data_IF_422228782380
#
_entry.id   IF_422228782380
#
_cell.length_a   1.000
_cell.length_b   1.000
_cell.length_c   1.000
_cell.angle_alpha   90.00
_cell.angle_beta   90.00
_cell.angle_gamma   90.00
#
_symmetry.space_group_name_H-M   'P 1'
#
loop_
_entity.id
_entity.type
_entity.pdbx_description
1 polymer ?
#
# COMPACT_ATOMS: atom_id res chain seq x y z
N UNK A 1 55.19 30.93 49.86
CA UNK A 1 55.17 29.96 48.73
C UNK A 1 54.43 30.05 47.41
N UNK A 2 55.57 29.49 46.45
CA UNK A 2 54.71 29.18 45.19
C UNK A 2 53.90 27.99 44.26
N UNK A 3 52.66 28.46 44.73
CA UNK A 3 51.37 27.15 44.61
C UNK A 3 52.11 26.56 43.09
N UNK A 4 53.02 25.08 43.33
CA UNK A 4 52.66 24.21 41.88
C UNK A 4 51.67 24.19 41.13
N UNK A 5 51.18 24.66 40.13
CA UNK A 5 50.27 24.00 39.33
C UNK A 5 50.05 23.04 38.90
N UNK A 6 49.37 22.20 39.27
CA UNK A 6 49.39 20.26 38.70
C UNK A 6 49.15 20.89 37.44
N UNK A 7 49.99 19.82 36.43
CA UNK A 7 49.58 19.72 34.76
C UNK A 7 48.83 18.39 34.72
N UNK A 8 48.56 18.19 34.16
CA UNK A 8 48.04 16.54 33.56
C UNK A 8 49.22 16.13 33.14
N UNK A 9 49.25 14.84 33.23
CA UNK A 9 50.15 13.75 32.79
C UNK A 9 50.09 13.41 31.37
N UNK A 10 50.63 13.07 30.46
CA UNK A 10 50.10 12.58 29.36
C UNK A 10 50.08 11.52 28.69
N UNK A 11 50.29 10.02 30.51
CA UNK A 11 49.74 9.25 30.61
C UNK A 11 47.90 9.08 30.84
N UNK A 12 47.58 9.85 31.93
CA UNK A 12 46.11 10.30 32.03
C UNK A 12 45.34 10.81 31.04
N UNK A 13 46.32 11.63 29.90
CA UNK A 13 45.55 11.66 28.79
C UNK A 13 45.21 11.08 28.16
N UNK A 14 45.90 9.66 27.63
CA UNK A 14 45.98 8.93 27.11
C UNK A 14 44.94 7.64 27.75
N UNK A 15 44.80 7.34 28.75
CA UNK A 15 43.73 6.60 29.29
C UNK A 15 42.48 7.09 28.99
N UNK A 16 42.12 8.75 29.76
CA UNK A 16 41.04 8.89 29.17
C UNK A 16 40.27 8.96 27.90
N UNK A 17 41.29 9.28 26.56
CA UNK A 17 40.64 9.08 25.10
C UNK A 17 40.60 8.03 25.40
N UNK A 18 41.60 6.74 25.72
CA UNK A 18 40.73 5.42 25.61
C UNK A 18 39.61 4.88 25.84
N UNK A 19 38.93 5.54 27.35
CA UNK A 19 38.11 5.02 27.38
C UNK A 19 36.79 5.91 27.07
N UNK A 20 37.40 6.78 26.76
CA UNK A 20 35.96 7.88 25.76
C UNK A 20 35.98 7.39 24.28
N UNK A 21 36.59 6.34 23.84
CA UNK A 21 36.53 6.22 22.45
C UNK A 21 35.75 4.61 23.30
N UNK A 22 36.08 3.80 23.85
CA UNK A 22 34.93 2.83 24.50
C UNK A 22 33.64 2.75 24.44
N UNK A 23 33.73 4.00 25.33
CA UNK A 23 31.79 4.76 25.68
C UNK A 23 31.74 5.47 24.46
N UNK A 24 31.90 5.86 23.60
CA UNK A 24 31.68 6.25 22.64
C UNK A 24 31.19 4.96 21.52
N UNK A 25 32.12 4.09 21.62
CA UNK A 25 31.39 3.21 20.86
C UNK A 25 30.15 2.13 20.81
N UNK A 26 29.97 2.10 22.40
CA UNK A 26 28.79 1.43 23.15
C UNK A 26 27.54 2.19 22.53
N UNK A 27 28.00 3.95 23.14
CA UNK A 27 26.81 5.36 22.95
C UNK A 27 26.29 4.87 21.66
N UNK A 28 27.29 4.69 20.55
CA UNK A 28 26.87 4.76 19.19
C UNK A 28 26.01 3.69 18.83
N UNK A 29 26.67 2.34 19.15
CA UNK A 29 25.96 1.10 18.81
C UNK A 29 24.01 1.20 19.40
N UNK A 30 23.88 1.86 20.28
CA UNK A 30 23.10 1.78 21.34
C UNK A 30 21.69 3.14 20.43
N UNK A 31 22.45 4.23 20.27
CA UNK A 31 21.94 5.18 19.64
C UNK A 31 21.47 4.70 18.30
N UNK A 32 22.61 4.21 17.43
CA UNK A 32 22.41 3.64 16.06
C UNK A 32 20.78 2.55 15.58
N UNK A 33 20.65 1.47 16.74
CA UNK A 33 19.77 0.80 16.68
C UNK A 33 18.50 1.17 17.26
N UNK A 34 18.27 1.88 18.19
CA UNK A 34 17.17 2.82 18.54
C UNK A 34 16.85 3.69 17.45
N UNK A 35 17.50 4.08 16.95
CA UNK A 35 16.87 5.23 15.92
C UNK A 35 16.72 4.53 14.84
N UNK A 36 16.73 3.22 14.53
CA UNK A 36 16.90 1.86 13.08
C UNK A 36 15.13 1.60 13.84
N UNK A 37 15.32 1.04 15.11
CA UNK A 37 14.15 1.09 15.52
C UNK A 37 12.41 1.60 15.61
N UNK A 38 12.69 3.21 15.98
CA UNK A 38 11.88 4.36 16.00
C UNK A 38 11.33 4.64 14.38
N UNK A 39 12.40 4.73 13.62
CA UNK A 39 11.88 5.00 12.06
C UNK A 39 11.50 3.66 11.25
N UNK A 40 11.70 2.36 11.73
CA UNK A 40 11.12 1.07 11.56
C UNK A 40 9.37 1.48 12.19
N UNK A 41 9.40 1.32 13.32
CA UNK A 41 7.71 1.75 13.75
C UNK A 41 7.49 2.59 13.26
N UNK A 42 8.05 3.86 13.26
CA UNK A 42 7.17 4.94 12.34
C UNK A 42 6.57 4.63 10.99
N UNK A 43 7.26 4.08 10.13
CA UNK A 43 6.75 3.78 9.10
C UNK A 43 5.61 2.54 9.15
N UNK A 44 5.85 1.30 9.84
CA UNK A 44 4.90 0.09 10.28
C UNK A 44 4.09 1.24 10.42
N UNK A 45 3.72 2.30 11.73
CA UNK A 45 2.47 2.89 11.29
C UNK A 45 1.64 3.37 10.56
N UNK A 46 2.83 4.20 10.29
CA UNK A 46 2.37 5.05 8.60
C UNK A 46 1.53 4.30 7.59
N UNK A 47 2.18 2.84 7.51
CA UNK A 47 1.37 1.95 6.27
C UNK A 47 0.10 1.15 6.39
N UNK A 48 0.19 1.33 8.27
CA UNK A 48 -1.10 0.75 8.49
C UNK A 48 -1.84 1.92 8.83
N UNK A 49 -1.78 3.03 9.37
CA UNK A 49 -3.05 3.98 8.56
C UNK A 49 -3.62 3.78 7.41
N UNK A 50 -2.43 4.04 6.15
CA UNK A 50 -2.57 4.37 4.82
C UNK A 50 -3.81 2.72 4.50
N UNK A 51 -3.01 1.41 4.95
CA UNK A 51 -3.67 0.35 4.51
C UNK A 51 -5.29 0.39 5.18
N UNK A 52 -4.95 0.77 6.31
CA UNK A 52 -6.57 0.92 6.79
C UNK A 52 -7.60 2.09 6.32
N UNK A 53 -6.88 2.74 5.66
CA UNK A 53 -7.57 3.81 4.97
C UNK A 53 -8.21 3.06 3.28
N UNK A 54 -7.38 2.05 2.82
CA UNK A 54 -7.46 1.93 1.62
C UNK A 54 -8.41 0.74 1.75
N UNK A 55 -8.67 0.11 2.81
CA UNK A 55 -9.21 -0.86 3.24
C UNK A 55 -10.59 -0.47 3.02
N UNK A 56 -10.66 0.52 3.97
CA UNK A 56 -11.86 1.12 4.10
C UNK A 56 -13.12 2.12 2.95
N UNK A 57 -12.07 2.40 2.03
CA UNK A 57 -12.14 2.79 0.92
C UNK A 57 -13.11 1.64 -0.46
N UNK A 58 -12.00 0.64 -0.11
CA UNK A 58 -12.45 -0.76 -1.20
C UNK A 58 -13.63 -1.37 -0.60
N UNK A 59 -13.81 -1.40 0.81
CA UNK A 59 -15.14 -2.12 1.44
C UNK A 59 -16.04 -1.20 0.73
N UNK A 60 -15.83 -0.02 1.13
CA UNK A 60 -17.31 1.04 1.34
C UNK A 60 -17.97 0.83 -0.53
N UNK A 61 -16.91 1.26 -1.15
CA UNK A 61 -17.36 0.89 -2.94
C UNK A 61 -17.28 -0.22 -3.21
N UNK A 62 -16.96 -1.05 -2.65
CA UNK A 62 -17.17 -2.48 -3.12
C UNK A 62 -18.04 -3.55 -2.71
N UNK A 63 -18.41 -3.06 -1.54
CA UNK A 63 -19.29 -3.88 -1.04
C UNK A 63 -20.62 -2.97 -1.69
N UNK A 64 -20.71 -2.18 -1.88
CA UNK A 64 -21.98 -1.20 -2.51
C UNK A 64 -21.96 -1.97 -4.23
N UNK A 65 -20.85 -1.36 -4.62
CA UNK A 65 -20.86 -2.17 -6.11
C UNK A 65 -22.31 -3.23 -6.72
N UNK A 66 -22.65 -3.12 -7.49
CA UNK A 66 -23.79 -3.97 -8.08
C UNK A 66 -22.45 -4.93 -9.34
N UNK A 67 -21.73 -4.17 -10.05
CA UNK A 67 -20.98 -4.96 -10.63
C UNK A 67 -18.90 -3.98 -11.21
N UNK A 68 -18.65 -4.99 -11.56
CA UNK A 68 -17.21 -4.27 -12.00
C UNK A 68 -17.75 -4.24 -13.37
N UNK A 69 -17.31 -2.46 -14.06
CA UNK A 69 -17.29 -1.96 -15.38
C UNK A 69 -16.30 -2.05 -15.92
N UNK A 70 -15.24 -1.47 -15.06
CA UNK A 70 -14.00 -1.74 -16.26
C UNK A 70 -13.05 -2.47 -15.31
N UNK A 71 -11.66 -2.84 -15.78
CA UNK A 71 -10.93 -3.84 -15.73
C UNK A 71 -9.43 -3.53 -16.09
N UNK A 72 -8.32 -3.01 -16.17
CA UNK A 72 -6.90 -2.48 -16.65
C UNK A 72 -8.26 -1.72 -17.81
N UNK A 73 -7.47 -1.65 -19.21
CA UNK A 73 -8.13 -0.70 -20.41
C UNK A 73 -9.19 -1.27 -21.03
N UNK A 74 -10.22 -2.53 -20.09
CA UNK A 74 -11.03 -3.21 -20.70
C UNK A 74 -12.33 -2.68 -19.98
N UNK A 75 -13.38 -2.47 -20.53
CA UNK A 75 -14.91 -2.34 -20.24
C UNK A 75 -15.59 -3.52 -20.66
N UNK A 76 -16.11 -4.20 -19.35
CA UNK A 76 -16.87 -5.06 -18.97
C UNK A 76 -18.11 -5.02 -19.80
N UNK A 77 -18.69 -5.62 -20.60
CA UNK A 77 -20.09 -5.67 -21.23
C UNK A 77 -20.79 -7.29 -21.38
N UNK A 78 -22.00 -7.32 -21.50
CA UNK A 78 -22.26 -8.33 -22.09
C UNK A 78 -21.90 -9.43 -22.98
N UNK A 79 -21.68 -8.78 -24.15
CA UNK A 79 -20.46 -8.97 -25.13
C UNK A 79 -19.04 -9.28 -24.68
N UNK A 80 -18.69 -8.49 -23.51
CA UNK A 80 -17.03 -8.98 -23.20
C UNK A 80 -17.47 -9.04 -21.54
N UNK A 81 -17.63 -10.34 -21.49
CA UNK A 81 -18.02 -10.88 -19.94
C UNK A 81 -16.34 -10.97 -19.14
N UNK A 82 -15.02 -10.98 -19.85
CA UNK A 82 -13.92 -10.81 -19.38
C UNK A 82 -13.48 -11.86 -18.96
N UNK A 83 -13.39 -13.16 -19.46
CA UNK A 83 -13.30 -14.39 -19.08
C UNK A 83 -11.73 -14.67 -18.09
N UNK A 84 -11.52 -15.31 -16.79
CA UNK A 84 -10.83 -15.52 -16.05
C UNK A 84 -9.26 -16.52 -16.79
N UNK A 85 -10.15 -17.17 -17.35
CA UNK A 85 -9.46 -17.82 -18.45
C UNK A 85 -8.21 -17.60 -19.39
N UNK A 86 -7.02 -17.74 -19.37
CA UNK A 86 -6.06 -17.13 -19.78
C UNK A 86 -5.74 -15.68 -19.74
N UNK A 87 -6.75 -15.15 -18.90
CA UNK A 87 -6.24 -14.03 -18.13
C UNK A 87 -5.10 -13.92 -16.60
N UNK A 88 -5.57 -14.95 -15.89
CA UNK A 88 -4.91 -15.47 -14.59
C UNK A 88 -3.99 -16.51 -15.14
N UNK A 89 -2.83 -15.89 -14.90
CA UNK A 89 -1.69 -16.53 -15.81
C UNK A 89 -0.88 -17.41 -14.41
N UNK A 90 -1.58 -16.40 -13.01
CA UNK A 90 -0.74 -16.86 -11.75
C UNK A 90 -1.32 -18.04 -11.47
N UNK A 91 -0.58 -19.11 -10.91
CA UNK A 91 -0.76 -20.03 -10.29
C UNK A 91 -2.20 -20.27 -9.24
N UNK A 92 -1.66 -18.90 -8.30
CA UNK A 92 -2.60 -18.46 -7.17
C UNK A 92 -3.99 -17.43 -7.42
N UNK A 93 -4.56 -17.80 -8.45
CA UNK A 93 -5.37 -16.97 -9.05
C UNK A 93 -5.66 -15.40 -9.12
N UNK A 94 -4.53 -15.13 -9.17
CA UNK A 94 -4.42 -13.31 -9.04
C UNK A 94 -4.12 -13.02 -10.26
N UNK A 95 -4.61 -11.62 -10.80
CA UNK A 95 -4.65 -10.73 -11.87
C UNK A 95 -3.67 -9.32 -11.60
N UNK A 96 -2.97 -9.30 -12.46
CA UNK A 96 -2.30 -7.70 -12.15
C UNK A 96 -3.17 -7.05 -12.59
N UNK A 97 -3.58 -5.72 -11.90
CA UNK A 97 -4.39 -4.70 -12.10
C UNK A 97 -3.94 -3.17 -12.21
N UNK A 98 -3.94 -2.59 -13.01
CA UNK A 98 -3.76 -0.87 -12.89
C UNK A 98 -5.22 -0.29 -12.72
N UNK A 99 -6.24 -0.48 -13.25
CA UNK A 99 -7.55 -0.03 -13.06
C UNK A 99 -8.66 -0.77 -12.58
N UNK A 100 -9.05 -0.91 -11.58
CA UNK A 100 -10.81 -1.25 -11.44
C UNK A 100 -11.50 0.30 -10.92
N UNK A 101 -12.34 -0.59 -11.85
CA UNK A 101 -14.14 0.72 -11.68
C UNK A 101 -15.10 -0.38 -11.46
N UNK A 102 -15.65 -0.02 -10.11
CA UNK A 102 -17.34 -0.42 -9.24
C UNK A 102 -18.19 0.41 -10.06
N UNK A 103 -19.35 0.04 -10.30
CA UNK A 103 -20.53 0.76 -10.62
C UNK A 103 -21.19 0.54 -9.35
N UNK A 104 -21.92 1.89 -9.26
CA UNK A 104 -22.76 2.02 -8.30
C UNK A 104 -23.94 2.73 -8.11
N UNK A 105 -25.29 2.19 -8.66
CA UNK A 105 -26.12 2.33 -9.06
C UNK A 105 -26.12 3.57 -10.34
N UNK A 106 -26.34 4.34 -10.56
CA UNK A 106 -26.13 5.40 -11.82
C UNK A 106 -23.96 6.12 -11.87
N UNK A 107 -23.39 6.03 -10.83
CA UNK A 107 -22.34 6.33 -10.75
C UNK A 107 -21.20 5.06 -10.39
N UNK A 108 -19.82 5.78 -11.22
CA UNK A 108 -18.69 4.94 -11.46
C UNK A 108 -17.98 5.16 -10.28
N UNK A 109 -16.98 4.91 -9.74
CA UNK A 109 -15.88 4.75 -9.22
C UNK A 109 -14.48 3.90 -9.22
N UNK A 110 -13.56 4.73 -9.37
CA UNK A 110 -11.96 4.02 -10.55
C UNK A 110 -11.39 3.89 -9.30
N UNK A 111 -10.46 2.93 -8.89
CA UNK A 111 -8.87 2.83 -8.47
C UNK A 111 -7.91 2.36 -9.34
N UNK A 112 -7.02 3.34 -9.36
CA UNK A 112 -6.22 3.67 -10.17
C UNK A 112 -4.88 3.72 -9.71
N UNK A 113 -3.99 2.17 -10.50
CA UNK A 113 -2.36 2.42 -9.48
C UNK A 113 -1.92 2.36 -10.66
N UNK A 114 -0.82 3.51 -10.38
CA UNK A 114 0.93 4.07 -10.97
C UNK A 114 1.85 3.06 -11.03
N UNK A 115 2.41 2.21 -11.82
CA UNK A 115 3.74 1.35 -10.89
C UNK A 115 4.63 2.24 -11.08
N UNK A 116 4.68 3.68 -11.82
CA UNK A 116 5.62 4.56 -12.28
C UNK A 116 6.21 5.56 -10.98
N UNK A 117 4.55 5.97 -10.12
CA UNK A 117 5.03 6.78 -8.58
C UNK A 117 4.53 6.18 -7.52
N UNK A 118 4.08 4.89 -8.01
CA UNK A 118 3.41 4.03 -6.93
C UNK A 118 1.94 4.57 -6.14
N UNK A 119 1.93 5.16 -6.67
CA UNK A 119 0.69 5.57 -6.45
C UNK A 119 -0.45 5.19 -6.92
N UNK A 120 -1.97 4.95 -5.35
CA UNK A 120 -3.02 4.66 -5.36
C UNK A 120 -4.06 5.70 -5.42
N UNK A 121 -4.56 6.36 -6.98
CA UNK A 121 -6.03 7.08 -6.91
C UNK A 121 -7.39 6.68 -6.67
N UNK A 122 -8.18 7.12 -6.43
CA UNK A 122 -9.32 6.95 -6.02
C UNK A 122 -10.02 8.31 -6.78
N UNK A 123 -10.75 7.99 -7.88
CA UNK A 123 -11.70 9.06 -8.67
C UNK A 123 -13.45 8.70 -9.01
N UNK A 124 -14.20 9.83 -8.73
CA UNK A 124 -15.44 9.70 -9.58
C UNK A 124 -15.58 9.54 -10.77
N UNK A 125 -16.14 9.19 -12.00
CA UNK A 125 -16.05 9.16 -13.39
C UNK A 125 -18.11 8.94 -13.71
N UNK A 126 -18.03 9.60 -14.86
CA UNK A 126 -19.19 9.21 -15.59
C UNK A 126 -19.10 7.70 -16.48
N UNK A 127 -20.15 7.35 -17.26
CA UNK A 127 -20.31 6.01 -17.95
C UNK A 127 -19.71 6.46 -19.10
N UNK A 128 -18.71 7.38 -19.61
CA UNK A 128 -17.73 7.28 -20.60
C UNK A 128 -16.51 7.75 -19.89
N UNK A 129 -15.83 7.41 -18.54
CA UNK A 129 -14.74 7.70 -17.61
C UNK A 129 -14.13 9.08 -17.79
N UNK A 130 -15.33 9.84 -18.17
CA UNK A 130 -14.37 11.23 -17.52
C UNK A 130 -14.61 11.59 -15.79
N UNK A 131 -13.36 12.47 -15.60
CA UNK A 131 -13.51 12.78 -14.13
C UNK A 131 -14.49 13.90 -13.87
N UNK A 132 -15.49 13.26 -12.67
CA UNK A 132 -16.35 13.68 -11.99
C UNK A 132 -15.54 14.02 -10.50
N UNK A 133 -15.05 15.74 -10.20
CA UNK A 133 -15.06 16.14 -9.14
C UNK A 133 -16.04 16.15 -8.09
N UNK A 134 -16.17 15.78 -7.15
CA UNK A 134 -16.69 15.51 -5.44
C UNK A 134 -16.20 15.97 -4.42
N UNK A 135 -16.88 17.14 -4.21
CA UNK A 135 -16.42 17.78 -3.02
C UNK A 135 -16.87 17.59 -1.42
N UNK A 136 -17.78 16.89 -1.59
CA UNK A 136 -17.86 16.29 -0.58
C UNK A 136 -17.84 14.82 -0.05
N UNK A 137 -17.19 14.58 -1.22
CA UNK A 137 -15.95 12.93 -1.02
C UNK A 137 -14.79 13.19 -0.82
N UNK A 138 -14.30 13.98 -1.34
CA UNK A 138 -12.98 14.70 -1.38
C UNK A 138 -12.23 13.67 -2.79
N UNK A 139 -12.90 13.78 -3.79
CA UNK A 139 -12.50 12.99 -4.95
C UNK A 139 -12.14 13.95 -5.87
N UNK A 140 -10.93 13.59 -6.94
CA UNK A 140 -9.87 12.57 -6.62
C UNK A 140 -9.28 12.35 -5.27
N UNK A 141 -8.83 11.19 -5.18
CA UNK A 141 -8.19 11.33 -3.12
C UNK A 141 -7.27 10.14 -4.04
N UNK A 142 -5.65 10.92 -3.32
CA UNK A 142 -4.45 9.53 -3.50
C UNK A 142 -4.59 9.20 -2.28
N UNK A 143 -4.90 7.56 -2.37
CA UNK A 143 -4.79 6.76 -0.91
C UNK A 143 -3.23 6.16 -0.71
N UNK A 144 -2.76 5.95 -1.37
CA UNK A 144 -1.13 6.00 -0.71
C UNK A 144 -0.01 6.62 -1.89
N UNK A 145 1.11 6.50 -1.79
CA UNK A 145 1.98 6.62 -2.50
C UNK A 145 3.02 5.49 -2.50
N UNK A 146 2.71 4.61 -1.51
CA UNK A 146 3.78 3.41 -1.24
C UNK A 146 3.18 2.18 -1.84
N UNK A 147 2.54 1.73 -2.83
CA UNK A 147 1.95 0.86 -3.91
C UNK A 147 2.89 0.18 -4.07
N UNK A 148 3.44 -1.21 -4.46
CA UNK A 148 4.20 -1.66 -5.42
C UNK A 148 3.34 -2.95 -5.92
N UNK A 149 2.19 -3.07 -5.53
CA UNK A 149 1.79 -4.58 -6.23
C UNK A 149 0.46 -4.03 -6.00
N UNK A 150 -0.66 -4.76 -7.23
CA UNK A 150 -2.13 -4.34 -6.94
C UNK A 150 -2.96 -5.50 -7.66
N UNK A 151 -3.12 -6.47 -7.21
CA UNK A 151 -3.84 -7.72 -7.69
C UNK A 151 -5.02 -7.75 -7.47
N UNK A 152 -5.85 -8.67 -7.70
CA UNK A 152 -7.10 -9.11 -7.70
C UNK A 152 -7.42 -10.95 -8.30
N UNK A 153 -8.69 -11.12 -7.00
CA UNK A 153 -9.07 -12.80 -7.67
C UNK A 153 -10.49 -12.28 -7.39
N UNK A 154 -11.26 -13.20 -8.25
CA UNK A 154 -12.43 -13.22 -8.12
C UNK A 154 -13.05 -14.30 -7.22
N UNK A 155 -13.39 -14.48 -6.22
CA UNK A 155 -14.09 -14.89 -5.14
C UNK A 155 -14.71 -16.34 -5.80
N UNK A 156 -15.26 -17.03 -6.79
CA UNK A 156 -15.75 -18.02 -7.17
C UNK A 156 -14.51 -18.77 -8.00
N UNK A 157 -13.25 -17.92 -8.63
CA UNK A 157 -12.37 -18.65 -9.17
C UNK A 157 -12.22 -19.88 -8.71
N UNK A 158 -11.85 -20.71 -7.43
CA UNK A 158 -11.47 -22.04 -7.09
C UNK A 158 -12.91 -23.11 -7.55
N UNK A 159 -13.82 -22.56 -7.75
CA UNK A 159 -15.16 -22.83 -8.09
C UNK A 159 -15.40 -23.18 -9.53
N UNK A 160 -15.25 -21.93 -10.09
CA UNK A 160 -15.81 -21.62 -11.33
C UNK A 160 -14.35 -21.16 -11.81
N UNK A 161 -13.20 -21.84 -12.51
CA UNK A 161 -12.34 -21.05 -12.75
C UNK A 161 -12.48 -20.53 -14.51
N UNK A 162 -13.45 -21.31 -15.37
CA UNK A 162 -13.73 -20.35 -16.56
C UNK A 162 -14.94 -19.23 -16.08
N UNK A 163 -15.09 -18.59 -14.53
CA UNK A 163 -15.87 -18.22 -14.61
C UNK A 163 -15.50 -16.58 -15.02
N UNK A 164 -16.32 -15.03 -15.26
CA UNK A 164 -15.56 -14.16 -15.97
C UNK A 164 -16.07 -12.81 -14.57
N UNK A 165 -15.61 -11.63 -14.47
CA UNK A 165 -15.04 -10.51 -13.69
C UNK A 165 -17.13 -9.83 -14.25
N UNK A 166 -17.25 -10.26 -14.95
CA UNK A 166 -18.75 -9.54 -14.90
C UNK A 166 -19.59 -10.20 -13.80
N UNK A 167 -19.86 -11.74 -14.12
CA UNK A 167 -20.71 -12.42 -13.38
C UNK A 167 -20.11 -12.84 -11.76
N UNK A 168 -19.20 -12.67 -11.40
CA UNK A 168 -18.59 -13.11 -10.35
C UNK A 168 -19.32 -11.89 -8.77
N UNK A 169 -19.28 -12.84 -7.39
CA UNK A 169 -19.77 -12.46 -6.54
C UNK A 169 -19.08 -11.28 -6.11
N UNK A 170 -18.04 -11.42 -6.20
CA UNK A 170 -17.11 -10.14 -5.15
C UNK A 170 -15.74 -10.88 -5.59
N UNK A 171 -14.49 -9.37 -5.41
CA UNK A 171 -13.24 -9.48 -5.15
C UNK A 171 -12.32 -10.30 -4.04
N UNK A 172 -11.55 -10.79 -3.84
CA UNK A 172 -9.94 -10.36 -3.30
C UNK A 172 -9.07 -9.44 -3.79
N UNK A 173 -8.91 -8.39 -3.02
CA UNK A 173 -7.89 -7.46 -3.55
C UNK A 173 -6.65 -7.64 -2.67
N UNK A 174 -5.49 -7.70 -3.35
CA UNK A 174 -4.40 -8.00 -2.69
C UNK A 174 -3.40 -6.40 -2.93
N UNK A 175 -3.15 -5.91 -2.19
CA UNK A 175 -2.02 -5.19 -2.21
C UNK A 175 -0.68 -4.84 -2.07
N UNK A 176 0.72 -4.64 -2.23
CA UNK A 176 1.76 -4.29 -1.45
C UNK A 176 2.16 -3.11 -1.18
N UNK A 177 2.28 -2.81 0.06
CA UNK A 177 2.82 -1.09 0.65
C UNK A 177 4.28 -1.28 1.02
N UNK A 178 5.22 -0.67 0.49
CA UNK A 178 6.44 -0.55 0.68
C UNK A 178 6.79 1.11 0.86
N UNK A 179 7.33 1.22 1.83
CA UNK A 179 8.74 2.41 2.21
C UNK A 179 9.46 2.27 2.70
N UNK A 180 10.43 2.69 2.23
CA UNK A 180 11.66 3.20 2.73
C UNK A 180 12.47 4.49 3.11
N UNK A 181 12.76 4.95 4.39
CA UNK A 181 13.51 6.06 5.24
C UNK A 181 14.69 5.08 5.87
N UNK A 182 15.84 6.47 5.64
CA UNK A 182 16.81 5.76 6.92
C UNK A 182 17.45 4.71 6.69
N UNK A 183 17.54 3.74 7.37
CA UNK A 183 18.10 2.09 7.47
C UNK A 183 16.99 1.49 7.79
N UNK A 184 15.55 2.02 7.12
CA UNK A 184 14.53 1.00 7.22
C UNK A 184 13.52 0.67 5.82
N UNK A 185 13.19 -0.41 6.21
CA UNK A 185 12.25 -0.61 4.62
C UNK A 185 11.83 -2.07 5.22
N UNK A 186 10.09 -1.59 5.15
CA UNK A 186 9.05 -2.13 5.85
C UNK A 186 7.95 -1.81 4.27
N UNK A 187 7.73 -3.27 4.08
CA UNK A 187 6.93 -3.68 3.10
C UNK A 187 5.70 -4.45 4.10
N UNK A 188 4.39 -4.12 4.20
CA UNK A 188 3.41 -4.31 4.32
C UNK A 188 2.13 -4.99 2.90
N UNK A 189 1.87 -6.02 3.39
CA UNK A 189 0.98 -6.38 2.40
C UNK A 189 -0.66 -6.20 2.95
N UNK A 190 -1.39 -6.23 2.28
CA UNK A 190 -2.95 -5.67 2.62
C UNK A 190 -3.65 -6.81 1.76
N UNK A 191 -4.55 -7.28 2.38
CA UNK A 191 -5.87 -8.35 2.10
C UNK A 191 -7.01 -8.23 2.24
N UNK A 192 -7.97 -7.36 1.16
CA UNK A 192 -9.32 -7.21 1.46
C UNK A 192 -10.21 -8.29 0.63
N UNK A 193 -11.47 -8.51 1.26
CA UNK A 193 -12.42 -9.79 0.46
C UNK A 193 -13.50 -8.61 0.44
N UNK A 194 -14.37 -8.04 -1.23
CA UNK A 194 -15.58 -7.53 -1.09
C UNK A 194 -16.45 -8.36 -1.69
N UNK A 195 -17.56 -8.75 -1.17
CA UNK A 195 -18.51 -9.04 -1.44
C UNK A 195 -19.47 -8.14 -2.21
N UNK A 196 -19.66 -7.75 -3.42
CA UNK A 196 -21.19 -6.94 -3.83
C UNK A 196 -22.35 -7.24 -3.39
N UNK A 197 -23.32 -6.79 -2.98
CA UNK A 197 -24.25 -6.48 -2.40
C UNK A 197 -25.29 -6.48 -2.97
N UNK A 198 -25.45 -5.85 -3.94
CA UNK A 198 -26.28 -5.29 -4.67
C UNK A 198 -26.59 -6.26 -6.46
N UNK A 199 -25.92 -7.38 -5.82
CA UNK A 199 -25.93 -7.99 -7.22
C UNK A 199 -27.17 -9.47 -7.49
#
# INVERSE_FOLDING_TARGET
>A
MRKRKKGFTILELIITLSLTVVVLGVVYTFFFSNSKTLTTTEINSDLQLESETIQKELLLYGTQAEEISKLNDTMLTEANKYNYEGLITDSNGKLDVTELRFKIGLEYFTFIYNEGNSTLTLKKVDASGAEISDPNLSLPKVLSSNITEFKIRPIDYRMKPTGNFKETTGLEISLILNKKKGYSDVTMPLSVIVKFRNK
#
